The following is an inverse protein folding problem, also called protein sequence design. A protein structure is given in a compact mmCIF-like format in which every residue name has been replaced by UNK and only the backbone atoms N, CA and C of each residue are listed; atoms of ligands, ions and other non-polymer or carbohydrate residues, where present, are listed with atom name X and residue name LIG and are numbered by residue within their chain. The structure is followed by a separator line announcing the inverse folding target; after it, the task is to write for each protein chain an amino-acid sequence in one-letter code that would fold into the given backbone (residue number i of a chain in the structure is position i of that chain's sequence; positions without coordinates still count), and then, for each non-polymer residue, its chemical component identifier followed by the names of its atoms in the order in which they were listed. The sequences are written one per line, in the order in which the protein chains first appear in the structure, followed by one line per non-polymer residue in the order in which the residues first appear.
data_IF_660566191174
#
_entry.id   IF_660566191174
#
_cell.length_a   1.000
_cell.length_b   1.000
_cell.length_c   1.000
_cell.angle_alpha   90.00
_cell.angle_beta   90.00
_cell.angle_gamma   90.00
#
_symmetry.space_group_name_H-M   'P 1'
#
loop_
_entity.id
_entity.type
_entity.pdbx_description
1 polymer ?
#
# COMPACT_ATOMS: atom_id res chain seq x y z
N UNK A 1 -53.83 32.47 -17.49
CA UNK A 1 -53.20 30.95 -18.25
C UNK A 1 -52.32 31.71 -19.27
N UNK A 2 -52.10 32.67 -19.61
CA UNK A 2 -50.52 33.11 -19.80
C UNK A 2 -49.31 33.26 -19.37
N UNK A 3 -50.00 33.69 -17.84
CA UNK A 3 -48.84 33.96 -16.75
C UNK A 3 -48.09 32.68 -16.54
N UNK A 4 -49.16 31.57 -16.17
CA UNK A 4 -48.64 30.30 -15.86
C UNK A 4 -47.72 29.82 -16.96
N UNK A 5 -48.37 29.63 -17.95
CA UNK A 5 -47.42 29.11 -19.22
C UNK A 5 -46.07 30.20 -19.42
N UNK A 6 -45.53 31.18 -19.17
CA UNK A 6 -44.15 31.90 -19.48
C UNK A 6 -43.41 31.56 -18.00
N UNK A 7 -43.87 31.80 -16.71
CA UNK A 7 -43.61 30.61 -15.58
C UNK A 7 -43.22 29.10 -15.64
N UNK A 8 -43.49 28.66 -16.41
CA UNK A 8 -43.70 27.29 -16.66
C UNK A 8 -42.86 27.13 -18.12
N UNK A 9 -42.52 28.19 -19.11
CA UNK A 9 -41.45 28.14 -20.00
C UNK A 9 -40.13 28.79 -19.62
N UNK A 10 -40.16 29.42 -18.60
CA UNK A 10 -38.83 30.15 -18.02
C UNK A 10 -38.09 29.00 -17.46
N UNK A 11 -39.03 28.57 -16.04
CA UNK A 11 -38.53 26.75 -15.48
C UNK A 11 -38.10 26.01 -16.14
N UNK A 12 -39.03 25.50 -17.33
CA UNK A 12 -38.66 24.26 -18.25
C UNK A 12 -37.12 24.59 -18.98
N UNK A 13 -36.92 26.01 -19.02
CA UNK A 13 -35.40 26.32 -19.96
C UNK A 13 -34.73 26.26 -18.82
N UNK A 14 -34.37 26.74 -17.64
CA UNK A 14 -33.39 26.49 -16.65
C UNK A 14 -33.44 25.06 -16.39
N UNK A 15 -34.33 24.54 -16.03
CA UNK A 15 -34.22 23.26 -14.63
C UNK A 15 -34.12 22.21 -16.01
N UNK A 16 -34.54 22.05 -17.41
CA UNK A 16 -34.45 21.20 -18.70
C UNK A 16 -32.25 20.69 -18.66
N UNK A 17 -31.44 22.00 -19.10
CA UNK A 17 -30.54 21.87 -19.59
C UNK A 17 -29.42 21.04 -17.87
N UNK A 18 -30.14 21.68 -16.83
CA UNK A 18 -29.77 21.47 -15.56
C UNK A 18 -29.23 19.50 -15.46
N UNK A 19 -30.63 19.23 -15.24
CA UNK A 19 -31.18 17.94 -15.81
C UNK A 19 -30.85 16.99 -16.52
N UNK A 20 -30.19 17.61 -17.77
CA UNK A 20 -29.76 17.04 -18.70
C UNK A 20 -28.23 16.21 -18.53
N UNK A 21 -27.61 17.51 -17.99
CA UNK A 21 -26.25 18.15 -17.94
C UNK A 21 -25.61 16.50 -16.34
N UNK A 22 -26.77 16.85 -15.65
CA UNK A 22 -26.73 15.84 -14.42
C UNK A 22 -26.93 14.66 -14.78
N UNK A 23 -27.51 14.27 -16.02
CA UNK A 23 -28.54 13.14 -16.53
C UNK A 23 -26.93 11.94 -17.64
N UNK A 24 -26.57 12.78 -18.08
CA UNK A 24 -25.29 12.76 -19.02
C UNK A 24 -23.86 12.50 -17.55
N UNK A 25 -24.06 13.36 -17.07
CA UNK A 25 -22.72 13.16 -15.94
C UNK A 25 -22.88 11.85 -15.80
N UNK A 26 -23.74 11.18 -15.10
CA UNK A 26 -24.48 9.81 -14.61
C UNK A 26 -24.04 8.85 -15.57
N UNK A 27 -24.74 9.21 -16.58
CA UNK A 27 -24.46 8.02 -17.87
C UNK A 27 -23.28 7.69 -17.76
N UNK A 28 -22.39 9.24 -18.32
CA UNK A 28 -20.77 8.95 -18.32
C UNK A 28 -19.87 8.18 -17.53
N UNK A 29 -20.59 8.96 -16.29
CA UNK A 29 -19.59 7.43 -15.33
C UNK A 29 -19.87 6.25 -15.01
N UNK A 30 -21.22 5.83 -15.26
CA UNK A 30 -21.66 5.07 -15.53
C UNK A 30 -21.30 3.79 -16.59
N UNK A 31 -21.03 4.35 -18.15
CA UNK A 31 -20.56 4.46 -19.04
C UNK A 31 -18.47 3.70 -18.66
N UNK A 32 -18.34 4.40 -18.45
CA UNK A 32 -16.59 4.32 -17.78
C UNK A 32 -16.24 3.36 -17.04
N UNK A 33 -17.35 3.41 -16.19
CA UNK A 33 -17.56 2.49 -15.01
C UNK A 33 -17.39 0.65 -15.52
N UNK A 34 -18.41 0.95 -16.45
CA UNK A 34 -18.43 -0.33 -17.50
C UNK A 34 -17.01 -0.72 -18.19
N UNK A 35 -16.68 0.14 -18.86
CA UNK A 35 -15.80 0.09 -19.86
C UNK A 35 -14.41 -0.52 -19.26
N UNK A 36 -14.32 0.21 -17.91
CA UNK A 36 -12.80 -0.04 -17.02
C UNK A 36 -13.08 -1.69 -16.30
N UNK A 37 -14.42 -1.97 -16.35
CA UNK A 37 -14.27 -3.41 -15.29
C UNK A 37 -14.66 -4.48 -16.78
N UNK A 38 -14.76 -4.14 -18.30
CA UNK A 38 -14.74 -4.96 -19.12
C UNK A 38 -13.14 -4.81 -19.52
N UNK A 39 -12.42 -3.70 -19.85
CA UNK A 39 -10.67 -3.64 -19.59
C UNK A 39 -10.19 -4.64 -18.38
N UNK A 40 -10.73 -4.89 -17.27
CA UNK A 40 -10.15 -5.47 -16.04
C UNK A 40 -10.39 -6.82 -16.45
N UNK A 41 -11.54 -7.47 -17.02
CA UNK A 41 -11.71 -8.85 -17.56
C UNK A 41 -10.89 -9.09 -18.34
N UNK A 42 -10.74 -8.81 -19.47
CA UNK A 42 -9.87 -8.96 -20.64
C UNK A 42 -8.16 -8.69 -20.15
N UNK A 43 -8.09 -8.20 -18.94
CA UNK A 43 -6.44 -8.47 -18.91
C UNK A 43 -6.45 -9.34 -17.76
N UNK A 44 -7.57 -9.80 -17.24
CA UNK A 44 -7.26 -11.09 -16.62
C UNK A 44 -7.65 -12.11 -17.31
N UNK A 45 -8.25 -12.14 -18.47
CA UNK A 45 -8.40 -13.24 -19.36
C UNK A 45 -7.12 -13.80 -20.06
N UNK A 46 -6.38 -12.10 -20.13
CA UNK A 46 -4.92 -12.05 -20.94
C UNK A 46 -4.24 -13.14 -20.00
N UNK A 47 -4.26 -12.67 -19.14
CA UNK A 47 -3.24 -13.01 -17.81
C UNK A 47 -3.23 -14.74 -17.31
N UNK A 48 -4.31 -14.85 -17.52
CA UNK A 48 -4.30 -16.72 -17.52
C UNK A 48 -4.33 -17.15 -18.83
N UNK A 49 -4.04 -16.31 -19.62
CA UNK A 49 -3.94 -17.78 -20.85
C UNK A 49 -2.30 -17.56 -21.14
N UNK A 50 -2.24 -18.74 -21.60
CA UNK A 50 -0.60 -19.97 -21.64
C UNK A 50 0.31 -19.03 -22.60
N UNK A 51 -0.51 -18.12 -23.45
CA UNK A 51 0.04 -17.23 -24.43
C UNK A 51 1.30 -16.23 -23.64
N UNK A 52 0.72 -15.77 -22.47
CA UNK A 52 1.72 -15.06 -22.25
C UNK A 52 2.96 -15.49 -21.91
N UNK A 53 3.00 -16.71 -21.14
CA UNK A 53 4.04 -17.51 -20.87
C UNK A 53 5.34 -17.33 -21.54
N UNK A 54 5.42 -17.28 -23.40
CA UNK A 54 5.96 -17.10 -24.04
C UNK A 54 6.15 -15.39 -24.24
N UNK A 55 5.46 -14.60 -23.76
CA UNK A 55 5.89 -13.28 -24.13
C UNK A 55 7.56 -12.97 -23.40
N UNK A 56 7.98 -11.72 -23.80
CA UNK A 56 8.96 -11.45 -23.44
C UNK A 56 8.51 -10.84 -21.59
N UNK A 57 9.27 -10.52 -20.66
CA UNK A 57 9.55 -10.62 -19.11
C UNK A 57 8.93 -8.93 -18.98
N UNK A 58 9.06 -8.07 -20.41
CA UNK A 58 8.88 -6.71 -19.93
C UNK A 58 7.48 -6.53 -20.06
N UNK A 59 6.40 -7.37 -20.78
CA UNK A 59 4.76 -7.26 -21.63
C UNK A 59 4.37 -8.32 -20.31
N UNK A 60 4.85 -9.07 -19.53
CA UNK A 60 4.84 -9.69 -18.49
C UNK A 60 4.68 -8.73 -17.22
N UNK A 61 5.70 -7.93 -16.89
CA UNK A 61 5.00 -6.91 -15.85
C UNK A 61 4.51 -5.64 -16.45
N UNK A 62 4.63 -5.58 -17.65
CA UNK A 62 3.70 -4.49 -17.99
C UNK A 62 1.95 -4.59 -17.59
N UNK A 63 1.60 -5.96 -17.89
CA UNK A 63 0.47 -6.85 -17.73
C UNK A 63 0.58 -6.94 -16.14
N UNK A 64 1.14 -7.80 -15.26
CA UNK A 64 0.76 -7.54 -14.32
C UNK A 64 0.33 -6.38 -13.26
N UNK A 65 0.92 -5.00 -13.88
CA UNK A 65 0.94 -3.63 -13.41
C UNK A 65 -0.14 -3.33 -14.11
N UNK A 66 -0.64 -3.53 -15.10
CA UNK A 66 -2.19 -3.29 -15.25
C UNK A 66 -3.03 -3.61 -14.74
N UNK A 67 -3.39 -5.04 -14.45
CA UNK A 67 -4.15 -5.99 -13.96
C UNK A 67 -4.32 -5.37 -12.50
N UNK A 68 -3.07 -5.34 -11.77
CA UNK A 68 -3.55 -4.91 -9.63
C UNK A 68 -3.31 -3.28 -10.16
N UNK A 69 -3.73 -2.55 -11.09
CA UNK A 69 -3.21 -0.94 -11.34
C UNK A 69 -1.85 -0.68 -9.86
N UNK A 70 -0.60 -0.95 -10.03
CA UNK A 70 0.35 -0.87 -9.64
C UNK A 70 1.87 -1.06 -10.11
N UNK A 71 2.40 -0.03 -10.00
CA UNK A 71 4.05 0.04 -10.50
C UNK A 71 4.90 -0.75 -10.17
N UNK A 72 4.72 -0.64 -8.76
CA UNK A 72 5.60 -1.24 -8.28
C UNK A 72 5.60 -3.29 -8.54
N UNK A 73 4.88 -3.45 -8.77
CA UNK A 73 4.31 -5.29 -9.04
C UNK A 73 4.61 -5.96 -9.86
N UNK A 74 5.82 -7.02 -9.95
CA UNK A 74 6.29 -7.70 -10.70
C UNK A 74 5.58 -8.90 -11.75
N UNK A 75 5.30 -9.86 -12.78
CA UNK A 75 4.94 -10.89 -13.06
C UNK A 75 4.85 -11.77 -12.18
N UNK A 76 6.41 -12.46 -11.00
CA UNK A 76 6.10 -13.50 -10.64
C UNK A 76 5.24 -12.87 -9.57
N UNK A 77 4.99 -11.86 -8.98
CA UNK A 77 4.60 -11.59 -7.45
C UNK A 77 3.01 -11.44 -7.94
N UNK A 78 2.66 -11.07 -9.15
CA UNK A 78 1.39 -11.69 -9.42
C UNK A 78 0.64 -12.65 -9.39
N UNK A 79 1.17 -13.41 -10.39
CA UNK A 79 1.45 -15.16 -11.03
C UNK A 79 1.35 -15.88 -9.63
N UNK A 80 2.12 -15.63 -8.59
CA UNK A 80 1.69 -15.87 -7.27
C UNK A 80 0.69 -15.89 -6.45
N UNK A 81 0.10 -14.08 -6.25
CA UNK A 81 -0.93 -13.54 -5.65
C UNK A 81 -2.58 -14.31 -6.32
N UNK A 82 -2.16 -14.25 -8.06
CA UNK A 82 -3.00 -14.43 -8.82
C UNK A 82 -4.20 -15.90 -8.22
N UNK A 83 -3.36 -17.04 -7.41
CA UNK A 83 -3.51 -18.46 -7.05
C UNK A 83 -4.50 -17.97 -6.01
N UNK A 84 -4.79 -17.55 -5.63
CA UNK A 84 -5.77 -16.86 -4.27
C UNK A 84 -6.73 -15.80 -4.16
N UNK A 85 -7.79 -15.88 -3.91
CA UNK A 85 -9.23 -15.30 -3.98
C UNK A 85 -9.50 -13.87 -3.91
N UNK A 86 -8.14 -13.54 -2.83
CA UNK A 86 -8.62 -12.41 -2.54
C UNK A 86 -7.19 -11.48 -2.83
N UNK A 87 -6.41 -11.72 -4.09
CA UNK A 87 -5.25 -11.18 -4.80
C UNK A 87 -5.02 -9.97 -4.64
N UNK A 88 -6.23 -9.06 -4.97
CA UNK A 88 -6.17 -7.63 -5.42
C UNK A 88 -6.18 -7.20 -3.78
N UNK A 89 -6.41 -7.74 -2.46
CA UNK A 89 -6.50 -6.94 -1.19
C UNK A 89 -4.61 -7.12 -0.83
N UNK A 90 -4.30 -8.77 -0.95
CA UNK A 90 -3.15 -9.03 -0.47
C UNK A 90 -1.98 -8.02 -1.38
N UNK A 91 -1.94 -8.13 -2.43
CA UNK A 91 -1.27 -7.01 -3.38
C UNK A 91 -1.19 -5.60 -2.56
N UNK A 92 -2.42 -5.45 -2.26
CA UNK A 92 -2.29 -4.22 -1.67
C UNK A 92 -1.62 -3.74 -0.65
N UNK A 93 -1.62 -4.77 0.28
CA UNK A 93 -1.00 -4.62 1.37
C UNK A 93 0.68 -5.57 1.51
N UNK A 94 1.07 -6.26 0.29
CA UNK A 94 2.25 -6.37 -0.24
C UNK A 94 3.27 -5.29 -0.58
N UNK A 95 2.52 -4.06 -1.22
CA UNK A 95 3.67 -3.35 -2.32
C UNK A 95 3.70 -2.56 -0.49
N UNK A 96 2.90 -2.15 0.26
CA UNK A 96 3.65 -1.10 1.71
C UNK A 96 4.68 -2.14 2.56
N UNK A 97 4.84 -3.30 2.50
CA UNK A 97 5.82 -3.89 2.93
C UNK A 97 6.92 -4.23 2.41
N UNK A 98 6.29 -4.95 1.07
CA UNK A 98 7.25 -5.03 -0.31
C UNK A 98 9.11 -4.77 0.38
N UNK A 99 9.35 -3.84 0.43
CA UNK A 99 10.96 -3.52 0.90
C UNK A 99 11.54 -4.40 2.35
N UNK A 100 10.36 -5.01 2.99
CA UNK A 100 10.96 -5.66 4.20
C UNK A 100 10.99 -6.97 4.00
N UNK A 101 10.31 -7.86 2.82
CA UNK A 101 10.22 -9.01 2.90
C UNK A 101 11.08 -9.33 1.12
N UNK A 102 11.57 -10.85 1.90
CA UNK A 102 12.32 -11.34 0.86
C UNK A 102 12.15 -12.53 -0.07
N UNK A 103 12.06 -12.65 -1.33
CA UNK A 103 10.58 -13.55 -2.01
C UNK A 103 11.39 -14.99 -1.62
N UNK A 104 10.83 -16.41 -1.02
CA UNK A 104 10.99 -17.32 -1.55
C UNK A 104 10.76 -17.70 -2.97
N UNK A 105 12.44 -18.52 -3.65
CA UNK A 105 11.95 -19.00 -5.03
C UNK A 105 12.24 -20.83 -4.86
N UNK A 106 11.50 -21.28 -5.62
CA UNK A 106 11.78 -22.53 -6.02
C UNK A 106 13.13 -22.64 -7.17
N UNK A 107 13.07 -23.92 -7.20
CA UNK A 107 14.50 -24.15 -7.97
C UNK A 107 13.75 -24.10 -9.81
N UNK A 108 13.09 -23.83 -9.96
CA UNK A 108 12.90 -23.52 -11.21
C UNK A 108 12.58 -21.43 -11.49
N UNK A 109 12.66 -21.32 -10.54
CA UNK A 109 12.73 -19.88 -9.93
C UNK A 109 11.62 -19.40 -9.53
N UNK A 110 10.17 -19.71 -9.68
CA UNK A 110 8.96 -19.31 -9.53
C UNK A 110 9.06 -18.75 -7.65
N UNK A 111 7.78 -17.83 -7.19
CA UNK A 111 8.01 -17.64 -6.47
C UNK A 111 7.01 -18.41 -5.29
N UNK A 112 7.14 -18.87 -4.29
CA UNK A 112 6.65 -20.33 -3.41
C UNK A 112 6.42 -19.59 -2.38
N UNK A 113 6.91 -18.26 -2.05
CA UNK A 113 6.67 -17.62 -0.60
C UNK A 113 7.19 -16.52 -0.46
N UNK A 114 6.82 -15.80 0.74
CA UNK A 114 7.49 -14.34 0.95
C UNK A 114 8.16 -14.94 2.81
N UNK A 115 9.22 -14.25 3.10
CA UNK A 115 10.46 -14.39 4.15
C UNK A 115 10.37 -13.17 4.64
N UNK A 116 10.75 -12.61 6.15
CA UNK A 116 11.10 -11.67 6.57
C UNK A 116 12.42 -11.23 6.13
N UNK A 117 13.01 -10.23 5.77
CA UNK A 117 14.28 -9.81 5.16
C UNK A 117 15.03 -9.50 6.44
N UNK A 118 14.93 -8.83 7.25
CA UNK A 118 15.14 -8.88 8.69
C UNK A 118 14.80 -9.40 9.72
N UNK A 119 16.01 -9.85 10.86
CA UNK A 119 15.93 -10.48 11.70
C UNK A 119 14.93 -9.57 13.11
N UNK A 120 14.44 -10.34 13.70
CA UNK A 120 13.63 -9.60 15.16
C UNK A 120 14.80 -8.68 15.73
N UNK A 121 15.87 -9.23 16.22
CA UNK A 121 16.43 -8.51 17.22
C UNK A 121 17.19 -6.79 16.31
N UNK A 122 17.23 -7.24 14.89
CA UNK A 122 17.40 -5.69 14.44
C UNK A 122 15.81 -4.63 14.50
N UNK A 123 15.19 -5.46 14.51
CA UNK A 123 13.46 -4.45 15.26
C UNK A 123 14.04 -4.25 16.56
N UNK A 124 14.28 -4.83 17.06
CA UNK A 124 14.86 -4.59 18.89
C UNK A 124 15.23 -3.66 19.20
N UNK A 125 16.57 -3.56 18.33
CA UNK A 125 17.54 -2.56 18.03
C UNK A 125 17.28 -1.08 17.97
N UNK A 126 16.35 -0.94 16.60
CA UNK A 126 15.66 0.05 16.46
C UNK A 126 14.57 0.94 17.57
N UNK A 127 14.09 -0.09 17.91
CA UNK A 127 12.92 0.09 19.39
C UNK A 127 13.78 0.32 20.34
N UNK A 128 15.19 0.02 20.99
CA UNK A 128 15.78 0.68 21.90
C UNK A 128 16.28 2.70 21.73
N UNK A 129 16.97 1.58 20.19
CA UNK A 129 17.11 3.42 19.46
C UNK A 129 16.47 4.38 19.84
N UNK A 130 14.70 4.36 18.96
CA UNK A 130 13.81 4.86 19.54
C UNK A 130 13.71 5.62 20.68
N UNK A 131 13.70 4.42 21.82
CA UNK A 131 14.07 5.06 23.22
C UNK A 131 14.92 6.03 23.59
N UNK A 132 16.01 6.02 23.48
CA UNK A 132 17.24 6.51 23.44
C UNK A 132 17.14 7.82 23.08
N UNK A 133 17.10 8.00 21.58
CA UNK A 133 16.65 9.30 20.74
C UNK A 133 15.81 10.18 21.53
N UNK A 134 14.28 9.24 21.66
CA UNK A 134 13.27 10.07 22.40
C UNK A 134 13.60 10.54 23.51
N UNK A 135 14.30 10.23 24.44
CA UNK A 135 14.82 10.67 25.53
C UNK A 135 16.01 12.01 25.89
N UNK A 136 16.92 11.36 24.37
CA UNK A 136 17.75 12.70 24.54
C UNK A 136 17.06 14.06 24.03
N UNK A 137 15.69 13.85 22.74
CA UNK A 137 15.47 14.81 22.46
C UNK A 137 14.09 15.65 22.68
N UNK A 138 13.57 14.68 24.11
CA UNK A 138 12.96 15.83 24.93
C UNK A 138 13.17 15.85 25.79
N UNK A 139 14.73 16.18 26.41
CA UNK A 139 15.56 16.94 27.38
C UNK A 139 15.02 18.09 27.58
N UNK A 140 14.84 18.97 26.50
CA UNK A 140 14.57 20.60 26.53
C UNK A 140 13.20 20.91 27.06
N UNK A 141 12.53 19.55 27.01
CA UNK A 141 10.82 19.86 27.53
C UNK A 141 10.74 19.83 28.78
N UNK A 142 11.38 18.26 29.26
CA UNK A 142 11.29 18.11 30.85
C UNK A 142 11.84 18.90 32.03
N UNK A 143 13.14 19.67 30.70
CA UNK A 143 13.87 20.21 32.34
C UNK A 143 14.06 21.64 31.68
N UNK A 144 12.77 22.37 31.36
CA UNK A 144 12.60 23.38 30.23
C UNK A 144 13.51 24.74 31.43
N UNK A 145 12.75 24.39 32.26
CA UNK A 145 13.46 25.91 33.16
C UNK A 145 15.14 26.23 32.99
N UNK A 146 15.27 25.06 33.50
CA UNK A 146 16.62 25.02 33.64
C UNK A 146 17.27 25.21 32.19
N UNK A 147 16.72 24.37 31.01
CA UNK A 147 17.32 24.77 29.77
C UNK A 147 17.44 25.56 29.17
N UNK A 148 16.37 26.68 29.76
CA UNK A 148 16.11 27.91 29.08
C UNK A 148 17.49 29.19 29.69
N UNK A 149 17.57 28.52 31.39
CA UNK A 149 18.51 29.17 32.39
C UNK A 149 20.14 29.25 31.31
N UNK A 150 20.39 27.77 31.13
CA UNK A 150 21.76 27.41 30.32
C UNK A 150 21.24 28.24 28.78
N UNK A 151 20.71 29.08 27.71
CA UNK A 151 20.44 29.17 26.55
C UNK A 151 20.88 30.68 27.29
N UNK A 152 20.13 31.71 28.03
CA UNK A 152 20.39 32.27 29.04
C UNK A 152 22.08 32.98 29.00
N UNK A 153 22.57 32.26 30.14
CA UNK A 153 23.76 32.04 30.18
C UNK A 153 25.01 32.22 29.38
N UNK A 154 24.80 31.58 28.35
CA UNK A 154 25.55 30.64 27.35
C UNK A 154 24.87 32.12 26.26
N UNK A 155 24.15 32.86 26.34
CA UNK A 155 24.24 34.23 25.67
C UNK A 155 24.82 35.47 25.85
N UNK A 156 24.53 35.67 27.18
CA UNK A 156 25.20 36.66 27.97
C UNK A 156 26.75 36.23 28.05
N UNK A 157 27.01 35.17 27.44
CA UNK A 157 28.71 35.14 27.82
C UNK A 157 29.04 35.12 25.70
N UNK A 158 28.16 35.79 25.32
CA UNK A 158 28.32 35.84 23.71
C UNK A 158 29.06 34.29 23.15
N UNK A 159 28.28 33.31 23.31
CA UNK A 159 28.51 32.26 22.63
C UNK A 159 27.29 31.88 22.00
N UNK A 160 26.78 32.38 20.73
CA UNK A 160 25.75 31.85 19.91
C UNK A 160 25.78 30.62 19.17
N UNK A 161 27.16 29.94 18.79
CA UNK A 161 27.38 28.38 18.26
C UNK A 161 26.80 27.75 19.91
N UNK A 162 27.07 27.82 20.88
CA UNK A 162 26.64 26.74 21.60
C UNK A 162 24.85 27.14 22.17
N UNK A 163 24.34 27.85 21.46
CA UNK A 163 22.79 28.50 21.25
C UNK A 163 22.40 27.12 20.21
N UNK A 164 22.87 27.14 19.27
CA UNK A 164 22.18 27.12 18.00
C UNK A 164 22.74 25.10 18.30
N UNK A 165 23.50 24.71 18.52
CA UNK A 165 23.62 23.24 19.05
C UNK A 165 22.99 22.53 19.81
N UNK A 166 22.30 23.63 20.96
CA UNK A 166 20.95 23.49 21.97
C UNK A 166 20.00 23.57 21.27
N UNK A 167 19.62 24.04 19.92
CA UNK A 167 18.07 23.96 19.70
C UNK A 167 18.63 22.80 18.32
N UNK A 168 19.77 22.61 17.95
CA UNK A 168 20.22 21.65 16.86
C UNK A 168 19.56 20.24 17.34
N UNK A 169 20.69 19.70 18.39
CA UNK A 169 20.86 18.22 19.20
C UNK A 169 19.72 17.91 18.88
N UNK A 170 18.94 18.46 20.09
CA UNK A 170 17.43 18.02 20.49
C UNK A 170 17.03 17.33 19.60
N UNK A 171 16.40 18.42 18.51
CA UNK A 171 15.72 18.38 16.88
C UNK A 171 16.26 17.16 16.39
N UNK A 172 17.51 16.99 15.96
CA UNK A 172 18.00 15.81 15.88
C UNK A 172 17.33 14.66 15.81
N UNK A 173 17.93 14.26 17.10
CA UNK A 173 17.70 13.05 18.02
C UNK A 173 15.79 13.00 18.08
N UNK A 174 15.32 14.12 17.70
CA UNK A 174 13.68 13.54 17.52
C UNK A 174 13.70 12.74 16.45
N UNK A 175 13.72 13.39 15.11
CA UNK A 175 14.10 13.06 13.71
C UNK A 175 14.34 12.27 13.52
N UNK A 176 15.41 11.41 14.33
CA UNK A 176 16.26 9.74 14.30
C UNK A 176 15.21 9.24 15.34
N UNK A 177 14.51 9.21 16.27
CA UNK A 177 13.66 9.04 16.87
C UNK A 177 12.37 8.30 16.11
N UNK A 178 11.79 9.64 15.18
CA UNK A 178 10.81 9.25 14.79
C UNK A 178 11.21 8.28 13.34
N UNK A 179 12.16 8.00 12.87
CA UNK A 179 13.11 6.96 11.54
C UNK A 179 13.08 6.38 12.01
N UNK A 180 13.59 5.78 13.55
CA UNK A 180 13.36 4.10 14.08
C UNK A 180 12.35 3.98 14.39
N UNK A 181 11.19 4.76 15.10
CA UNK A 181 9.79 4.37 15.43
C UNK A 181 8.90 3.62 13.68
N UNK A 182 9.31 4.37 12.93
CA UNK A 182 8.36 4.17 11.13
C UNK A 182 9.34 2.45 10.88
N UNK A 183 10.67 2.61 11.38
CA UNK A 183 10.70 1.47 10.57
C UNK A 183 10.35 0.20 11.78
N UNK A 184 9.85 0.53 12.53
CA UNK A 184 9.51 -0.84 14.01
C UNK A 184 8.55 -0.71 13.66
N UNK A 185 7.80 -0.11 13.27
CA UNK A 185 6.37 -0.56 12.85
C UNK A 185 5.94 -1.07 11.10
N UNK A 186 7.02 -0.54 10.50
CA UNK A 186 6.78 -1.60 8.93
C UNK A 186 7.36 -2.84 9.16
N UNK A 187 8.23 -3.02 10.35
CA UNK A 187 8.51 -4.70 10.79
C UNK A 187 7.66 -4.99 11.77
N UNK A 188 6.21 -4.57 12.29
CA UNK A 188 5.15 -5.15 12.87
C UNK A 188 4.32 -5.26 11.95
N UNK A 189 3.96 -4.55 10.69
CA UNK A 189 3.25 -4.45 9.69
C UNK A 189 3.45 -5.41 8.66
N UNK A 190 4.97 -5.92 8.64
CA UNK A 190 5.63 -7.25 7.84
C UNK A 190 5.32 -8.54 8.43
N UNK A 191 4.72 -8.31 9.77
CA UNK A 191 4.85 -9.88 11.08
C UNK A 191 3.60 -9.97 10.53
N UNK A 192 2.40 -8.97 10.71
CA UNK A 192 0.80 -9.00 11.14
C UNK A 192 0.82 -9.91 9.82
N UNK A 193 0.74 -8.90 8.30
CA UNK A 193 0.83 -9.54 7.15
C UNK A 193 1.44 -10.89 7.01
N UNK A 194 2.64 -11.50 7.05
CA UNK A 194 2.40 -13.09 7.27
C UNK A 194 2.08 -14.10 7.98
N UNK A 195 1.29 -13.58 8.71
CA UNK A 195 0.58 -14.20 10.07
C UNK A 195 -0.81 -13.96 9.11
N UNK A 196 -1.53 -12.99 8.90
CA UNK A 196 -2.71 -12.89 8.08
C UNK A 196 -2.96 -13.52 7.23
N UNK A 197 -1.90 -13.48 6.08
CA UNK A 197 -1.68 -14.11 4.91
C UNK A 197 -1.70 -15.95 5.17
N UNK A 198 -1.22 -16.27 5.98
CA UNK A 198 -0.81 -17.72 6.09
C UNK A 198 -2.12 -18.11 6.96
N UNK A 199 -2.97 -17.21 7.15
CA UNK A 199 -4.17 -17.91 8.20
C UNK A 199 -5.51 -17.61 7.55
N UNK A 200 -5.33 -16.64 6.63
CA UNK A 200 -6.81 -15.54 5.84
C UNK A 200 -6.80 -16.23 4.44
N UNK A 201 -5.71 -16.51 3.79
CA UNK A 201 -5.53 -16.44 2.32
C UNK A 201 -6.16 -17.73 1.90
N UNK A 202 -6.94 -17.50 1.43
CA UNK A 202 -8.14 -18.62 0.84
C UNK A 202 -7.28 -19.14 -1.01
N UNK A 203 -6.21 -20.08 -0.93
CA UNK A 203 -5.92 -20.70 -1.97
C UNK A 203 -7.00 -21.06 -2.99
N UNK A 204 -7.82 -20.54 -4.39
CA UNK A 204 -8.45 -21.29 -4.95
C UNK A 204 -8.12 -22.89 -4.71
N UNK A 205 -9.15 -23.66 -4.80
CA UNK A 205 -9.12 -25.02 -5.20
C UNK A 205 -8.84 -25.47 -6.61
N UNK A 206 -6.96 -26.08 -7.12
CA UNK A 206 -6.94 -26.31 -8.75
C UNK A 206 -8.26 -27.20 -8.82
N UNK A 207 -8.99 -26.83 -9.52
CA UNK A 207 -9.88 -27.34 -10.20
C UNK A 207 -9.29 -29.04 -10.78
N UNK A 208 -8.29 -29.55 -10.57
CA UNK A 208 -7.60 -30.98 -11.37
C UNK A 208 -7.70 -31.88 -9.61
N UNK A 209 -8.63 -31.43 -8.47
CA UNK A 209 -8.69 -32.48 -7.57
C UNK A 209 -9.95 -33.27 -7.59
N UNK A 210 -10.86 -33.03 -8.68
CA UNK A 210 -12.00 -33.41 -8.66
C UNK A 210 -12.38 -34.44 -9.89
N UNK A 211 -11.28 -35.54 -10.69
CA UNK A 211 -10.96 -35.89 -12.18
C UNK A 211 -10.66 -37.69 -11.09
N UNK A 212 -10.27 -37.88 -9.93
CA UNK A 212 -9.37 -39.01 -9.48
C UNK A 212 -10.59 -39.61 -8.43
N UNK A 213 -11.81 -39.20 -8.28
CA UNK A 213 -12.89 -39.31 -7.32
C UNK A 213 -13.92 -40.51 -7.87
N UNK A 214 -13.48 -39.86 -9.29
CA UNK A 214 -14.76 -40.30 -10.50
C UNK A 214 -14.20 -41.62 -10.69
N UNK A 215 -13.63 -42.13 -11.03
CA UNK A 215 -12.57 -43.85 -11.48
C UNK A 215 -12.95 -44.90 -10.41
N UNK A 216 -12.77 -44.54 -9.18
CA UNK A 216 -13.06 -45.30 -8.18
C UNK A 216 -14.49 -45.78 -8.13
N UNK A 217 -15.15 -44.61 -8.12
CA UNK A 217 -16.59 -45.23 -8.19
C UNK A 217 -17.40 -46.19 -8.53
N UNK A 218 -16.69 -46.54 -10.04
CA UNK A 218 -17.15 -47.48 -11.29
C UNK A 218 -16.34 -48.77 -11.54
N UNK A 219 -15.61 -49.03 -10.65
CA UNK A 219 -14.25 -50.74 -10.78
C UNK A 219 -15.36 -52.09 -9.84
#
# INVERSE_FOLDING_TARGET
MEILLKIGGVLAVLVVPIILAFLNNKLAHLKHSKESKAEALKLALEFESQEVEKRSALYKDRLAKSLFNNDALTYSEAKFFSQYENADLWIREYVKIRGMLTRERDDAGDVTGFKRKSHWYTALFFFVGYFASAFIGLIPFVIMNKYIAWIVNSYEKGMPLLIVLMIVVPTVFLVIGYYCLMYVERYASCGVFLNDFKKDAFKMQSTEEKNDSEIDATA
#
